data_IF_112306648731
#
_entry.id   IF_112306648731
#
_cell.length_a   1.000
_cell.length_b   1.000
_cell.length_c   1.000
_cell.angle_alpha   90.00
_cell.angle_beta   90.00
_cell.angle_gamma   90.00
#
_symmetry.space_group_name_H-M   'P 1'
#
loop_
_entity.id
_entity.type
_entity.pdbx_description
1 polymer ?
#
# COMPACT_ATOMS: atom_id res chain seq x y z
N UNK A 1 -0.24 -1.93 -31.65
CA UNK A 1 0.80 -0.94 -30.87
C UNK A 1 0.00 -0.56 -29.27
N UNK A 2 1.48 -0.98 -28.48
CA UNK A 2 1.74 -0.97 -26.71
C UNK A 2 0.62 0.06 -26.69
N UNK A 3 0.07 0.01 -24.97
CA UNK A 3 -0.11 1.08 -24.04
C UNK A 3 0.79 1.69 -23.13
N UNK A 4 1.87 2.76 -24.34
CA UNK A 4 2.02 3.93 -24.06
C UNK A 4 1.82 5.18 -24.55
N UNK A 5 2.57 6.10 -23.30
CA UNK A 5 2.07 7.48 -24.20
C UNK A 5 3.20 8.15 -25.43
N UNK A 6 2.85 8.78 -26.01
CA UNK A 6 3.85 9.78 -26.92
C UNK A 6 5.47 9.70 -26.40
N UNK A 7 4.93 10.64 -25.19
CA UNK A 7 6.19 11.25 -24.19
C UNK A 7 5.97 10.42 -22.66
N UNK A 8 6.48 10.83 -21.55
CA UNK A 8 6.91 10.07 -20.36
C UNK A 8 6.11 11.39 -19.66
N UNK A 9 4.97 11.09 -18.24
CA UNK A 9 4.96 12.08 -17.73
C UNK A 9 6.07 11.69 -16.51
N UNK A 10 7.08 13.04 -16.95
CA UNK A 10 7.96 13.23 -15.57
C UNK A 10 7.99 14.18 -14.27
N UNK A 11 6.48 14.79 -14.19
CA UNK A 11 6.11 15.46 -13.20
C UNK A 11 6.42 14.14 -11.94
N UNK A 12 6.67 14.49 -10.95
CA UNK A 12 7.35 13.73 -9.67
C UNK A 12 5.90 14.56 -8.74
N UNK A 13 5.71 13.17 -7.90
CA UNK A 13 5.12 13.44 -6.51
C UNK A 13 5.75 12.89 -5.61
N UNK A 14 6.68 14.14 -4.42
CA UNK A 14 7.64 13.91 -3.91
C UNK A 14 7.01 14.65 -2.23
N UNK A 15 6.69 13.57 -1.03
CA UNK A 15 6.73 13.51 0.12
C UNK A 15 7.86 13.54 1.05
N UNK A 16 8.14 14.12 2.05
CA UNK A 16 8.77 13.88 3.01
C UNK A 16 8.36 14.04 4.84
N UNK A 17 8.34 13.13 5.28
CA UNK A 17 7.89 13.27 6.65
C UNK A 17 9.38 12.57 7.62
N UNK A 18 8.97 13.61 9.12
CA UNK A 18 9.66 12.76 10.32
C UNK A 18 8.88 12.87 11.39
N UNK A 19 10.05 12.07 12.21
CA UNK A 19 9.17 12.45 13.35
C UNK A 19 11.04 11.90 14.45
N UNK A 20 10.59 11.70 15.77
CA UNK A 20 11.66 11.25 16.62
C UNK A 20 12.83 10.36 16.07
N UNK A 21 11.61 9.29 15.68
CA UNK A 21 12.78 7.99 15.41
C UNK A 21 12.94 7.80 13.52
N UNK A 22 12.12 8.10 13.29
CA UNK A 22 12.24 7.69 11.22
C UNK A 22 12.26 9.50 11.05
N UNK A 23 12.81 9.35 9.73
CA UNK A 23 13.09 10.58 8.74
C UNK A 23 12.82 9.89 7.22
N UNK A 24 11.95 9.91 6.39
CA UNK A 24 11.63 9.17 5.09
C UNK A 24 11.43 10.54 4.52
N UNK A 25 11.79 9.86 3.18
CA UNK A 25 11.09 10.33 2.07
C UNK A 25 10.76 9.34 0.88
N UNK A 26 9.58 10.08 0.01
CA UNK A 26 9.10 9.01 -1.23
C UNK A 26 8.89 9.82 -2.47
N UNK A 27 9.17 9.51 -3.21
CA UNK A 27 8.98 10.04 -4.59
C UNK A 27 8.54 8.98 -5.68
N UNK A 28 6.82 9.37 -6.21
CA UNK A 28 6.80 8.76 -7.17
C UNK A 28 6.33 9.33 -8.76
N UNK A 29 6.39 8.45 -9.95
CA UNK A 29 6.49 9.00 -11.67
C UNK A 29 6.01 8.18 -12.41
N UNK A 30 4.82 8.54 -13.18
CA UNK A 30 4.28 7.63 -14.19
C UNK A 30 4.54 7.31 -14.85
N UNK A 31 5.72 8.17 -15.57
CA UNK A 31 6.56 7.80 -17.05
C UNK A 31 5.96 7.42 -18.29
N UNK A 32 6.29 5.95 -18.86
CA UNK A 32 5.17 6.28 -20.10
C UNK A 32 4.21 5.46 -19.83
N UNK A 33 3.32 4.72 -18.86
CA UNK A 33 2.24 4.46 -18.65
C UNK A 33 1.54 5.19 -19.08
N UNK A 34 -0.05 4.35 -19.30
CA UNK A 34 -1.43 5.36 -19.85
C UNK A 34 -1.75 6.29 -17.97
N UNK A 35 -2.01 4.97 -17.16
CA UNK A 35 -2.34 5.01 -15.88
C UNK A 35 -1.39 4.93 -14.39
N UNK A 36 -1.10 6.12 -13.89
CA UNK A 36 -0.58 5.73 -12.48
C UNK A 36 -0.98 4.37 -11.99
N UNK A 37 -0.66 3.58 -11.50
CA UNK A 37 -1.17 2.55 -11.20
C UNK A 37 -0.75 2.15 -9.58
N UNK A 38 0.69 3.11 -9.43
CA UNK A 38 1.30 2.41 -8.00
C UNK A 38 0.56 3.19 -7.22
N UNK A 39 0.33 2.84 -5.82
CA UNK A 39 0.45 3.72 -4.56
C UNK A 39 1.20 3.56 -3.56
N UNK A 40 1.27 4.14 -2.63
CA UNK A 40 2.66 4.63 -1.83
C UNK A 40 1.66 4.69 -0.21
N UNK A 41 2.33 4.51 0.84
CA UNK A 41 2.02 5.13 2.21
C UNK A 41 3.11 5.17 3.50
N UNK A 42 3.14 5.93 4.14
CA UNK A 42 4.07 6.52 4.94
C UNK A 42 3.40 6.90 6.16
N UNK A 43 3.75 6.12 7.36
CA UNK A 43 2.96 6.39 8.56
C UNK A 43 3.68 5.96 9.56
N UNK A 44 4.34 7.18 10.14
CA UNK A 44 5.13 7.76 11.20
C UNK A 44 4.88 6.99 12.92
N UNK A 45 3.62 6.59 12.81
CA UNK A 45 2.69 6.15 13.53
C UNK A 45 1.33 5.81 13.29
N UNK A 46 1.32 3.97 13.92
CA UNK A 46 0.14 3.39 13.41
C UNK A 46 -1.50 3.86 13.99
N UNK A 47 -2.59 4.43 13.75
CA UNK A 47 -3.42 4.30 14.48
C UNK A 47 -3.54 3.04 15.85
N UNK A 48 -3.69 3.65 16.92
CA UNK A 48 -4.06 2.45 18.06
C UNK A 48 -2.21 1.90 18.12
N UNK A 49 -1.33 2.33 17.51
CA UNK A 49 -0.17 1.66 18.10
C UNK A 49 0.75 2.49 17.79
N UNK A 50 0.89 3.70 18.27
CA UNK A 50 2.05 5.00 18.59
C UNK A 50 3.62 4.56 18.26
N UNK A 51 4.07 3.29 18.80
CA UNK A 51 5.62 2.99 18.62
C UNK A 51 5.71 2.54 16.99
N UNK A 52 4.81 1.70 16.59
CA UNK A 52 4.95 1.37 15.47
C UNK A 52 4.68 2.13 14.38
N UNK A 53 5.52 1.27 13.04
CA UNK A 53 5.46 2.95 12.08
C UNK A 53 5.04 1.65 10.89
N UNK A 54 4.50 2.21 9.57
CA UNK A 54 4.21 1.98 8.34
C UNK A 54 4.26 2.49 7.35
N UNK A 55 5.28 1.93 6.26
CA UNK A 55 5.30 1.87 5.38
C UNK A 55 5.06 0.81 4.13
N UNK A 56 4.76 1.16 3.15
CA UNK A 56 4.42 0.61 2.06
C UNK A 56 4.52 1.25 0.33
N UNK A 57 4.58 0.23 -0.81
CA UNK A 57 4.56 0.72 -2.12
C UNK A 57 3.91 -0.48 -2.88
N UNK A 58 2.93 -0.16 -3.44
CA UNK A 58 2.06 -0.98 -3.44
C UNK A 58 2.06 -0.79 -5.61
N UNK A 59 2.84 -1.73 -6.19
CA UNK A 59 2.19 -1.73 -7.53
C UNK A 59 1.39 -2.34 -8.08
N UNK A 60 0.71 -1.35 -8.82
CA UNK A 60 -0.90 -2.13 -9.04
C UNK A 60 -0.32 -2.47 -10.63
N UNK A 61 -1.41 -3.43 -11.33
CA UNK A 61 -1.17 -3.89 -12.46
C UNK A 61 -2.67 -4.13 -13.24
N UNK A 62 -3.19 -3.72 -13.83
CA UNK A 62 -4.63 -4.06 -14.91
C UNK A 62 -5.50 -2.81 -14.35
N UNK A 63 -5.11 -1.29 -13.27
CA UNK A 63 -5.90 -0.85 -12.76
C UNK A 63 -4.95 -0.21 -11.33
N UNK A 64 -5.37 0.91 -10.70
CA UNK A 64 -4.81 1.36 -9.67
C UNK A 64 -5.97 1.05 -8.35
N UNK A 65 -7.28 0.51 -8.88
CA UNK A 65 -8.05 0.62 -7.77
C UNK A 65 -7.68 -0.52 -6.36
N UNK A 66 -6.99 -2.00 -6.54
CA UNK A 66 -6.40 -2.83 -5.87
C UNK A 66 -5.21 -2.21 -4.73
N UNK A 67 -4.15 -1.48 -5.59
CA UNK A 67 -3.26 -0.40 -5.13
C UNK A 67 -3.39 0.44 -4.22
N UNK A 68 -4.29 0.87 -4.07
CA UNK A 68 -5.31 2.24 -3.55
C UNK A 68 -5.74 2.26 -2.64
N UNK A 69 -6.98 0.34 -2.87
CA UNK A 69 -7.55 -0.43 -1.65
C UNK A 69 -6.88 -0.49 -0.40
N UNK A 70 -5.58 -1.01 -0.77
CA UNK A 70 -4.70 -1.78 -0.07
C UNK A 70 -3.23 -0.71 0.74
N UNK A 71 -3.09 0.24 0.04
CA UNK A 71 -3.12 2.02 0.69
C UNK A 71 -3.59 2.06 1.85
N UNK A 72 -5.24 2.02 1.97
CA UNK A 72 -6.12 2.65 2.92
C UNK A 72 -6.37 1.48 3.76
N UNK A 73 -6.49 0.44 3.84
CA UNK A 73 -6.95 -0.66 4.64
C UNK A 73 -5.93 -1.50 5.53
N UNK A 74 -4.42 -2.58 4.52
CA UNK A 74 -3.57 -3.30 5.03
C UNK A 74 -3.45 -2.93 6.36
N UNK A 75 -2.55 -1.54 6.71
CA UNK A 75 -2.52 -1.42 7.71
C UNK A 75 -3.54 -1.24 9.12
N UNK A 76 -4.37 -1.22 8.85
CA UNK A 76 -5.36 -1.39 9.87
C UNK A 76 -5.93 -2.70 9.91
N UNK A 77 -5.68 -3.37 9.25
CA UNK A 77 -5.72 -4.81 9.19
C UNK A 77 -4.85 -6.05 10.06
N UNK A 78 -3.83 -5.67 9.18
CA UNK A 78 -2.43 -5.97 10.77
C UNK A 78 -2.61 -5.44 11.64
N UNK A 79 -2.81 -4.20 12.07
CA UNK A 79 -2.64 -3.66 13.55
C UNK A 79 -3.49 -4.00 14.51
N UNK A 80 -5.30 -4.54 14.02
CA UNK A 80 -6.41 -5.07 14.42
C UNK A 80 -6.02 -5.77 14.54
N UNK A 81 -4.98 -7.43 13.66
CA UNK A 81 -5.15 -8.69 14.07
C UNK A 81 -4.80 -9.54 15.36
N UNK A 82 -5.58 -10.43 15.76
CA UNK A 82 -4.96 -10.66 17.11
C UNK A 82 -3.44 -11.44 17.58
N UNK A 83 -2.78 -11.89 16.51
CA UNK A 83 -1.17 -11.77 16.26
C UNK A 83 -0.88 -11.21 16.33
N UNK A 84 -1.05 -9.91 15.90
CA UNK A 84 0.00 -8.27 15.91
C UNK A 84 -0.29 -7.88 17.72
N UNK A 85 -1.10 -7.87 18.63
CA UNK A 85 -1.05 -7.82 19.57
C UNK A 85 -0.23 -9.04 20.67
N UNK A 86 -0.47 -10.61 20.54
CA UNK A 86 0.03 -11.10 20.61
C UNK A 86 1.89 -11.02 20.24
N UNK A 87 2.57 -10.30 19.38
CA UNK A 87 3.58 -10.05 19.29
C UNK A 87 4.54 -11.23 17.70
N UNK A 88 3.16 -11.92 17.51
CA UNK A 88 3.39 -12.35 16.36
C UNK A 88 3.31 -11.98 14.83
N UNK A 89 4.42 -10.39 14.49
CA UNK A 89 4.45 -10.05 13.71
C UNK A 89 4.13 -10.75 12.19
N UNK A 90 4.95 -11.50 11.87
CA UNK A 90 4.84 -12.72 10.50
C UNK A 90 3.35 -13.06 10.68
N UNK A 91 2.67 -13.78 11.56
CA UNK A 91 1.74 -13.82 11.09
C UNK A 91 0.46 -12.99 10.93
N UNK A 92 0.19 -11.84 11.50
CA UNK A 92 0.04 -10.61 11.61
C UNK A 92 0.18 -9.81 10.40
N UNK A 93 0.80 -9.69 9.88
CA UNK A 93 0.91 -9.96 7.81
C UNK A 93 0.18 -10.31 7.28
N UNK A 94 0.81 -11.83 7.39
CA UNK A 94 -0.16 -12.84 6.47
C UNK A 94 -1.56 -13.20 6.68
N UNK A 95 -2.08 -13.11 7.91
CA UNK A 95 -3.70 -12.72 8.48
C UNK A 95 -4.12 -11.60 7.82
N UNK A 96 -3.44 -10.07 7.68
CA UNK A 96 -3.86 -8.77 7.24
C UNK A 96 -4.04 -9.48 5.78
N UNK A 97 -2.68 -9.37 5.20
CA UNK A 97 -2.93 -9.80 3.57
C UNK A 97 -3.88 -10.45 3.16
N UNK A 98 -4.68 -12.03 3.65
CA UNK A 98 -5.58 -12.55 3.64
C UNK A 98 -6.93 -11.94 3.98
N UNK A 99 -6.99 -11.18 4.87
CA UNK A 99 -8.10 -10.43 4.86
C UNK A 99 -8.36 -9.37 4.16
N UNK A 100 -7.17 -8.74 3.75
CA UNK A 100 -7.50 -7.66 2.76
C UNK A 100 -8.11 -8.40 1.76
N UNK A 101 -7.18 -9.49 1.47
CA UNK A 101 -8.01 -10.42 -0.20
C UNK A 101 -9.16 -10.83 0.13
N UNK A 102 -10.02 -10.96 1.08
CA UNK A 102 -11.15 -11.26 1.56
C UNK A 102 -12.28 -10.14 1.14
N UNK A 103 -11.76 -9.27 1.98
CA UNK A 103 -12.58 -7.86 1.80
C UNK A 103 -12.82 -7.48 0.52
N UNK A 104 -11.87 -7.53 -0.49
CA UNK A 104 -12.26 -7.21 -1.39
C UNK A 104 -12.40 -7.85 -2.74
N UNK A 105 -12.93 -9.23 -2.48
CA UNK A 105 -13.54 -10.18 -2.96
C UNK A 105 -15.06 -9.74 -2.38
N UNK A 106 -15.36 -9.76 -1.12
CA UNK A 106 -16.68 -9.42 -0.42
C UNK A 106 -17.17 -8.14 -0.92
N UNK A 107 -16.54 -6.59 -1.61
CA UNK A 107 -16.78 -5.72 -1.36
C UNK A 107 -17.56 -5.30 -3.29
N UNK A 108 -18.82 -4.82 -3.24
CA UNK A 108 -19.19 -4.88 -5.11
C UNK A 108 -18.43 -3.95 -6.08
N UNK A 109 -17.98 -3.41 -5.53
CA UNK A 109 -16.95 -2.47 -6.22
C UNK A 109 -15.63 -2.30 -6.44
N UNK A 110 -14.97 -3.75 -5.89
CA UNK A 110 -13.60 -3.85 -5.78
C UNK A 110 -13.72 -5.79 -6.64
N UNK A 111 -14.65 -6.50 -6.03
CA UNK A 111 -14.82 -8.27 -6.67
C UNK A 111 -14.23 -7.83 -7.96
N UNK A 112 -14.97 -7.32 -8.63
CA UNK A 112 -15.29 -7.90 -10.86
C UNK A 112 -13.50 -7.11 -11.04
N UNK A 113 -13.07 -6.51 -10.35
CA UNK A 113 -11.07 -5.57 -10.52
C UNK A 113 -10.39 -6.80 -10.46
N UNK A 114 -9.68 -6.96 -11.62
CA UNK A 114 -8.35 -8.09 -11.68
C UNK A 114 -6.79 -7.43 -11.77
N UNK A 115 -7.26 -6.30 -11.05
CA UNK A 115 -5.71 -5.60 -10.64
C UNK A 115 -5.14 -6.77 -9.73
N UNK A 116 -3.71 -6.46 -9.77
CA UNK A 116 -2.49 -7.04 -8.64
C UNK A 116 -1.75 -5.78 -8.08
N UNK A 117 -1.32 -6.35 -7.19
CA UNK A 117 -0.63 -5.15 -6.36
C UNK A 117 0.74 -6.29 -5.72
N UNK A 118 2.02 -5.52 -5.67
CA UNK A 118 2.79 -6.19 -5.07
C UNK A 118 3.83 -5.43 -4.54
N UNK A 119 4.40 -5.72 -3.54
CA UNK A 119 5.13 -5.83 -2.36
C UNK A 119 4.74 -4.61 -1.45
N UNK A 120 5.32 -5.00 0.05
CA UNK A 120 5.24 -3.88 1.22
C UNK A 120 6.30 -4.15 1.94
N UNK A 121 6.86 -2.94 2.78
CA UNK A 121 7.76 -3.17 3.98
C UNK A 121 7.33 -2.25 4.91
N UNK A 122 6.93 -3.10 5.84
CA UNK A 122 6.58 -2.51 7.13
C UNK A 122 7.54 -3.12 8.53
N UNK A 123 8.30 -1.84 9.24
CA UNK A 123 8.96 -1.58 10.40
C UNK A 123 7.83 -1.60 11.63
N UNK A 124 7.66 -3.23 12.04
CA UNK A 124 6.77 -3.66 13.53
C UNK A 124 7.53 -3.39 14.85
#
# INVERSE_FOLDING_TARGET
MGQTLSEPVTTKETASCANLSYKIGSSCMQGWRINMEDAHIHLLAIPDDTQAAFFAVYDGHGGAKVSQYASIHLHKLIATNAHYVEGNIEEAIKQGFLALDEKMRNDDEMRDDMSTFIWTYADF
#
